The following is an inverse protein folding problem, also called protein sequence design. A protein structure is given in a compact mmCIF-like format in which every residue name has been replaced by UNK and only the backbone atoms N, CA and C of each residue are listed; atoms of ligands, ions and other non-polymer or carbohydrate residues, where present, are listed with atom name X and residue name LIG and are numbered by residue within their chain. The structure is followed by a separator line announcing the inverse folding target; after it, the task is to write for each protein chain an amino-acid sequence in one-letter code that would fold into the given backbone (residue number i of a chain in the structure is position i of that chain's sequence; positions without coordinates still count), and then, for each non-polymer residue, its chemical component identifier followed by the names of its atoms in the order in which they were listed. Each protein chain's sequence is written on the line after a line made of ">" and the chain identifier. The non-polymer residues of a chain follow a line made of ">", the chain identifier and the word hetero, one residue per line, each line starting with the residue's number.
data_IF_227167063395
#
_entry.id   IF_227167063395
#
_cell.length_a   1.000
_cell.length_b   1.000
_cell.length_c   1.000
_cell.angle_alpha   90.00
_cell.angle_beta   90.00
_cell.angle_gamma   90.00
#
_symmetry.space_group_name_H-M   'P 1'
#
loop_
_entity.id
_entity.type
_entity.pdbx_description
1 polymer ?
#
# COMPACT_ATOMS: atom_id res chain seq x y z
N UNK A 1 15.21 6.70 14.36
CA UNK A 1 14.00 6.99 13.54
C UNK A 1 14.11 7.39 12.09
N UNK A 2 13.60 6.38 11.73
CA UNK A 2 13.68 6.91 10.25
C UNK A 2 12.18 7.87 9.88
N UNK A 3 12.68 8.73 8.92
CA UNK A 3 11.99 10.39 9.14
C UNK A 3 10.56 9.98 8.68
N UNK A 4 10.86 8.59 7.80
CA UNK A 4 9.28 7.67 6.48
C UNK A 4 8.46 7.35 7.61
N UNK A 5 8.72 7.04 8.77
CA UNK A 5 7.83 6.50 9.71
C UNK A 5 6.94 7.21 10.98
N UNK A 6 7.29 8.36 10.42
CA UNK A 6 6.72 9.19 11.74
C UNK A 6 5.10 10.20 11.15
N UNK A 7 4.58 9.74 11.99
CA UNK A 7 2.96 10.38 11.46
C UNK A 7 3.25 11.71 11.78
N UNK A 8 1.78 12.15 10.60
CA UNK A 8 2.11 13.62 10.16
C UNK A 8 1.89 14.28 11.04
N UNK A 9 1.93 15.14 11.37
CA UNK A 9 1.56 16.35 12.66
C UNK A 9 0.42 17.14 11.85
N UNK A 10 -0.37 17.96 12.42
CA UNK A 10 -1.88 18.48 11.73
C UNK A 10 -1.12 20.07 10.86
N UNK A 11 0.18 20.72 11.10
CA UNK A 11 0.11 21.30 9.90
C UNK A 11 0.61 20.47 8.47
N UNK A 12 1.32 19.28 8.59
CA UNK A 12 1.57 18.85 7.72
C UNK A 12 0.29 17.90 6.90
N UNK A 13 -0.75 17.54 7.62
CA UNK A 13 -2.02 16.80 7.02
C UNK A 13 -2.90 18.46 6.76
N UNK A 14 -2.56 19.64 7.01
CA UNK A 14 -2.98 20.61 6.72
C UNK A 14 -2.82 21.54 5.60
N UNK A 15 -0.81 20.99 5.21
CA UNK A 15 -0.88 21.42 3.64
C UNK A 15 -0.87 20.30 2.90
N UNK A 16 -1.20 19.05 3.20
CA UNK A 16 -1.39 18.30 2.18
C UNK A 16 -3.07 18.35 1.44
N UNK A 17 -3.79 18.79 2.57
CA UNK A 17 -5.53 19.04 2.50
C UNK A 17 -5.33 20.46 1.53
N UNK A 18 -4.66 21.57 1.73
CA UNK A 18 -4.42 22.82 0.98
C UNK A 18 -4.19 22.47 -0.94
N UNK A 19 -3.09 21.17 -0.64
CA UNK A 19 -2.45 21.27 -1.85
C UNK A 19 -3.63 20.16 -2.44
N UNK A 20 -4.23 19.49 -2.19
CA UNK A 20 -5.42 18.57 -2.44
C UNK A 20 -6.73 19.68 -3.25
N UNK A 21 -6.54 20.21 -2.73
CA UNK A 21 -8.16 21.15 -3.03
C UNK A 21 -7.30 22.28 -3.73
N UNK A 22 -6.36 22.10 -4.20
CA UNK A 22 -5.93 23.20 -5.36
C UNK A 22 -6.65 23.49 -6.92
N UNK A 23 -6.69 24.46 -6.96
CA UNK A 23 -7.62 24.87 -8.20
C UNK A 23 -7.56 23.79 -9.28
N UNK A 24 -6.62 23.24 -9.25
CA UNK A 24 -6.14 22.32 -10.30
C UNK A 24 -6.57 20.52 -10.04
N UNK A 25 -7.06 20.59 -9.09
CA UNK A 25 -6.74 19.26 -7.91
C UNK A 25 -8.46 19.27 -7.52
N UNK A 26 -8.91 20.32 -7.24
CA UNK A 26 -10.28 20.23 -6.43
C UNK A 26 -11.26 19.75 -6.90
N UNK A 27 -11.54 19.32 -8.14
CA UNK A 27 -12.58 18.45 -8.66
C UNK A 27 -12.61 17.42 -8.58
N UNK A 28 -11.37 16.30 -8.92
CA UNK A 28 -11.30 15.38 -9.22
C UNK A 28 -9.90 14.46 -8.08
N UNK A 29 -9.76 15.35 -7.23
CA UNK A 29 -8.74 14.72 -6.12
C UNK A 29 -9.55 14.35 -4.80
N UNK A 30 -9.12 13.26 -4.36
CA UNK A 30 -9.37 12.66 -2.68
C UNK A 30 -9.27 14.13 -1.94
N UNK A 31 -10.44 13.94 -0.64
CA UNK A 31 -9.58 14.94 0.62
C UNK A 31 -9.40 14.21 1.71
N UNK A 32 -8.42 14.75 2.38
CA UNK A 32 -7.72 14.09 3.30
C UNK A 32 -8.48 12.68 4.18
N UNK A 33 -9.83 12.84 4.47
CA UNK A 33 -10.41 11.93 5.33
C UNK A 33 -10.69 10.95 4.20
N UNK A 34 -10.92 10.77 2.99
CA UNK A 34 -11.08 10.47 1.35
C UNK A 34 -10.12 9.27 1.47
N UNK A 35 -8.81 10.01 0.96
CA UNK A 35 -7.46 10.06 1.16
C UNK A 35 -7.11 8.71 1.97
N UNK A 36 -7.48 9.20 3.28
CA UNK A 36 -7.27 8.05 4.90
C UNK A 36 -7.72 6.57 4.41
N UNK A 37 -9.53 6.85 4.47
CA UNK A 37 -9.84 5.65 4.12
C UNK A 37 -9.35 5.05 3.01
N UNK A 38 -8.81 5.36 1.63
CA UNK A 38 -8.06 4.49 0.49
C UNK A 38 -7.09 3.82 1.12
N UNK A 39 -5.94 4.65 1.59
CA UNK A 39 -4.86 4.29 1.66
C UNK A 39 -5.01 2.68 3.26
N UNK A 40 -6.24 3.33 4.18
CA UNK A 40 -6.49 2.33 4.79
C UNK A 40 -7.72 0.81 4.43
N UNK A 41 -7.97 0.73 3.20
CA UNK A 41 -8.47 -0.47 2.74
C UNK A 41 -7.09 -1.39 2.06
N UNK A 42 -5.88 -0.46 1.28
CA UNK A 42 -4.50 -0.54 0.94
C UNK A 42 -3.63 -1.49 1.38
N UNK A 43 -3.81 -0.57 2.82
CA UNK A 43 -2.82 -1.12 3.78
C UNK A 43 -3.11 -2.43 4.00
N UNK A 44 -4.58 -2.87 4.48
CA UNK A 44 -5.35 -3.91 5.27
C UNK A 44 -5.44 -4.68 4.63
N UNK A 45 -5.74 -4.48 3.10
CA UNK A 45 -5.50 -5.72 1.96
C UNK A 45 -5.17 -6.79 1.87
N UNK A 46 -5.70 -7.55 0.93
CA UNK A 46 -4.88 -8.83 0.56
C UNK A 46 -3.64 -8.83 -0.13
N UNK A 47 -3.41 -8.22 -1.00
CA UNK A 47 -2.31 -8.10 -1.94
C UNK A 47 -1.80 -6.84 -1.44
N UNK A 48 -0.30 -6.27 -1.90
CA UNK A 48 0.31 -5.17 -2.03
C UNK A 48 0.10 -4.81 -3.33
N UNK A 49 -0.08 -3.00 -3.09
CA UNK A 49 -0.61 -2.46 -3.90
C UNK A 49 0.55 -1.35 -4.32
N UNK A 50 1.01 -0.95 -5.36
CA UNK A 50 2.33 0.04 -5.50
C UNK A 50 1.67 1.40 -5.56
N UNK A 51 3.16 2.06 -5.59
CA UNK A 51 2.57 3.36 -5.68
C UNK A 51 2.15 3.74 -6.95
N UNK A 52 2.97 3.33 -8.32
CA UNK A 52 2.33 3.34 -9.38
C UNK A 52 0.96 2.99 -9.99
N UNK A 53 0.49 2.64 -9.06
CA UNK A 53 -0.95 1.98 -9.24
C UNK A 53 -1.96 3.02 -8.20
N UNK A 54 -1.68 3.11 -7.34
CA UNK A 54 -2.59 4.29 -5.97
C UNK A 54 -2.28 5.43 -6.42
N UNK A 55 -1.29 5.88 -6.30
CA UNK A 55 -1.09 7.25 -6.23
C UNK A 55 -1.91 7.93 -7.27
N UNK A 56 -1.81 7.38 -8.64
CA UNK A 56 -2.81 8.30 -9.52
C UNK A 56 -4.11 8.92 -9.10
N UNK A 57 -4.73 7.83 -8.90
CA UNK A 57 -6.43 8.02 -8.16
C UNK A 57 -6.37 8.95 -6.75
N UNK A 58 -5.27 9.57 -6.10
CA UNK A 58 -5.20 10.44 -4.97
C UNK A 58 -5.42 11.58 -5.82
N UNK A 59 -5.12 12.01 -7.21
CA UNK A 59 -5.57 13.14 -7.56
C UNK A 59 -6.58 13.46 -8.31
N UNK A 60 -6.79 11.85 -8.86
CA UNK A 60 -8.34 11.67 -9.64
C UNK A 60 -8.81 10.28 -9.52
N UNK A 61 -10.14 10.47 -8.69
CA UNK A 61 -10.84 8.85 -7.88
C UNK A 61 -11.81 8.70 -9.23
N UNK A 62 -11.65 8.75 -10.42
CA UNK A 62 -12.34 8.83 -11.08
C UNK A 62 -11.62 7.86 -12.14
N UNK A 63 -10.98 8.35 -12.85
CA UNK A 63 -10.20 7.70 -14.32
C UNK A 63 -8.18 7.88 -14.02
N UNK A 64 -7.96 8.12 -12.80
CA UNK A 64 -6.97 8.31 -12.42
C UNK A 64 -6.05 9.05 -13.47
N UNK A 65 -6.56 10.30 -14.58
CA UNK A 65 -5.86 10.87 -15.57
C UNK A 65 -5.86 12.65 -15.63
N UNK A 66 -6.37 12.91 -14.52
CA UNK A 66 -5.55 14.06 -13.79
C UNK A 66 -3.72 14.08 -13.47
N UNK A 67 -3.22 14.86 -13.73
CA UNK A 67 -1.34 14.96 -13.54
C UNK A 67 -1.68 16.02 -12.15
N UNK A 68 -1.24 15.96 -11.47
CA UNK A 68 -0.70 17.31 -10.45
C UNK A 68 0.27 18.00 -10.93
N UNK A 69 -0.24 19.67 -10.78
CA UNK A 69 0.50 20.94 -11.41
C UNK A 69 1.65 21.40 -9.73
N UNK A 70 2.57 20.66 -10.23
CA UNK A 70 3.67 21.28 -9.15
C UNK A 70 4.22 22.75 -9.38
N UNK A 71 4.66 23.69 -8.42
CA UNK A 71 5.38 24.32 -8.66
C UNK A 71 6.65 24.20 -9.07
N UNK A 72 7.17 23.32 -8.06
CA UNK A 72 8.97 22.78 -8.73
C UNK A 72 8.76 21.48 -8.28
N UNK A 73 10.02 20.82 -8.32
CA UNK A 73 10.14 19.50 -8.06
C UNK A 73 10.16 19.36 -6.73
N UNK A 74 10.54 20.44 -6.18
CA UNK A 74 10.22 20.57 -4.28
C UNK A 74 9.35 20.06 -3.75
N UNK A 75 7.91 20.76 -4.43
CA UNK A 75 6.75 20.43 -3.84
C UNK A 75 6.14 19.29 -4.06
N UNK A 76 7.00 18.65 -5.08
CA UNK A 76 6.52 17.05 -5.75
C UNK A 76 7.31 16.23 -4.60
N UNK A 77 8.49 16.35 -4.09
CA UNK A 77 9.27 15.52 -3.29
C UNK A 77 8.29 15.86 -1.98
N UNK A 78 8.22 16.90 -1.76
CA UNK A 78 7.51 16.79 -0.24
C UNK A 78 5.73 16.61 -0.17
N UNK A 79 5.29 16.33 -1.10
CA UNK A 79 3.58 16.16 -1.34
C UNK A 79 3.75 14.47 -1.12
N UNK A 80 4.63 13.84 -2.09
CA UNK A 80 5.30 12.70 -2.33
C UNK A 80 5.50 11.63 -0.83
N UNK A 81 6.22 12.36 -0.36
CA UNK A 81 7.03 12.31 1.32
C UNK A 81 5.87 11.97 2.13
N UNK A 82 5.01 13.19 2.22
CA UNK A 82 3.66 13.26 3.01
C UNK A 82 2.91 12.16 2.76
N UNK A 83 2.23 11.98 1.19
CA UNK A 83 1.34 10.67 1.34
C UNK A 83 2.20 9.36 1.47
N UNK A 84 3.66 9.08 1.14
CA UNK A 84 3.89 7.66 1.87
C UNK A 84 4.11 8.04 3.22
N UNK A 85 4.10 9.19 3.77
CA UNK A 85 4.27 9.03 5.75
C UNK A 85 3.49 8.62 6.07
N UNK A 86 1.59 9.19 5.31
CA UNK A 86 0.78 9.19 5.42
C UNK A 86 0.22 7.53 5.48
N UNK A 87 0.69 6.58 4.37
CA UNK A 87 0.75 5.06 4.17
C UNK A 87 1.53 4.11 5.36
N UNK A 88 2.35 4.77 5.73
CA UNK A 88 3.34 4.67 6.54
C UNK A 88 2.49 4.46 8.07
N UNK A 89 2.45 5.76 8.20
CA UNK A 89 1.82 5.61 9.61
C UNK A 89 0.46 4.86 9.99
N UNK A 90 -0.15 4.43 8.86
CA UNK A 90 -1.32 3.44 8.55
C UNK A 90 -0.66 1.60 8.94
N UNK A 91 -0.15 1.48 8.14
CA UNK A 91 0.64 0.58 8.62
C UNK A 91 1.30 0.17 9.69
N UNK A 92 1.94 1.07 10.34
CA UNK A 92 2.48 0.52 11.68
C UNK A 92 1.52 0.59 12.34
N UNK A 93 0.62 1.26 12.78
CA UNK A 93 -0.73 1.05 13.15
C UNK A 93 -1.30 -0.26 13.65
N UNK A 94 -1.30 -0.93 12.00
CA UNK A 94 -2.16 -2.32 12.05
C UNK A 94 -0.94 -3.46 12.26
N UNK A 95 0.21 -3.11 12.02
CA UNK A 95 1.40 -3.75 12.35
C UNK A 95 1.77 -4.50 13.78
N UNK A 96 2.15 -2.99 15.00
CA UNK A 96 2.05 -3.11 15.89
C UNK A 96 0.90 -2.79 17.09
N UNK A 97 -0.55 -2.28 16.81
CA UNK A 97 -1.76 -2.20 17.68
C UNK A 97 -2.82 -1.97 16.61
N UNK A 98 -3.26 -2.79 16.36
CA UNK A 98 -4.77 -2.48 15.30
C UNK A 98 -5.48 -1.65 16.18
N UNK A 99 -5.71 -2.43 17.20
CA UNK A 99 -6.62 -1.57 18.67
C UNK A 99 -6.26 0.05 18.56
N UNK A 100 -5.88 0.40 18.16
CA UNK A 100 -5.15 1.47 18.24
C UNK A 100 -5.84 2.77 17.50
N UNK A 101 -5.82 2.17 16.50
CA UNK A 101 -6.06 2.91 15.05
C UNK A 101 -7.44 3.57 14.85
N UNK A 102 -7.22 5.12 15.02
CA UNK A 102 -8.41 5.95 15.03
C UNK A 102 -8.92 6.60 13.54
N UNK A 103 -9.70 6.58 13.06
CA UNK A 103 -10.19 7.46 11.94
C UNK A 103 -10.01 8.81 11.80
N UNK A 104 -9.37 9.96 11.09
CA UNK A 104 -9.13 10.90 11.13
C UNK A 104 -10.43 11.97 11.61
N UNK A 105 -11.46 11.08 11.38
CA UNK A 105 -12.78 11.74 11.49
C UNK A 105 -13.32 12.11 13.01
N UNK A 106 -12.45 11.16 13.73
CA UNK A 106 -12.38 11.73 15.32
C UNK A 106 -11.76 12.81 15.62
N UNK A 107 -10.52 13.45 14.99
CA UNK A 107 -9.76 14.49 15.46
C UNK A 107 -10.95 15.71 14.94
N UNK A 108 -11.77 15.38 13.73
CA UNK A 108 -12.53 16.57 12.68
C UNK A 108 -13.61 16.97 13.18
N UNK A 109 -14.56 16.11 14.43
CA UNK A 109 -15.45 16.39 15.43
C UNK A 109 -16.70 15.91 14.38
N UNK A 110 -16.27 14.45 13.85
CA UNK A 110 -16.64 13.40 13.48
C UNK A 110 -17.08 13.83 11.94
N UNK A 111 -16.36 15.13 11.47
CA UNK A 111 -16.74 15.91 9.61
C UNK A 111 -16.06 14.51 8.73
N UNK A 112 -16.20 14.29 7.76
CA UNK A 112 -15.49 13.73 7.37
C UNK A 112 -16.19 11.91 6.97
N UNK A 113 -16.62 11.46 8.05
CA UNK A 113 -16.49 9.75 7.81
C UNK A 113 -17.39 9.61 6.60
N UNK A 114 -18.64 10.17 6.17
CA UNK A 114 -18.85 9.57 4.76
C UNK A 114 -17.63 9.58 3.54
N UNK A 115 -16.97 10.96 3.42
CA UNK A 115 -15.52 10.74 2.31
C UNK A 115 -14.39 9.71 2.83
N UNK A 116 -14.15 9.32 4.31
CA UNK A 116 -13.32 8.53 4.68
C UNK A 116 -14.46 6.56 4.36
N UNK A 117 -15.37 6.50 4.71
CA UNK A 117 -15.99 5.13 3.97
C UNK A 117 -16.15 5.14 2.49
N UNK A 118 -15.96 6.67 1.76
CA UNK A 118 -15.72 6.32 0.12
C UNK A 118 -14.77 5.89 -0.41
N UNK A 119 -13.53 6.85 0.25
CA UNK A 119 -12.35 6.59 0.04
C UNK A 119 -12.21 4.73 0.32
N UNK A 120 -12.50 4.26 1.79
CA UNK A 120 -12.03 2.79 1.68
C UNK A 120 -12.67 2.23 0.63
N UNK A 121 -14.20 2.41 0.25
CA UNK A 121 -14.71 1.80 -0.82
C UNK A 121 -13.83 1.51 -2.18
N UNK A 122 -13.41 2.90 -2.42
CA UNK A 122 -12.36 3.35 -3.44
C UNK A 122 -11.50 2.43 -3.47
N UNK A 123 -10.25 2.01 -2.43
CA UNK A 123 -9.69 1.04 -1.99
C UNK A 123 -9.68 -0.36 -2.04
N UNK A 124 -11.12 -0.60 -1.96
CA UNK A 124 -11.55 -1.91 -2.82
C UNK A 124 -12.11 -2.71 -3.69
N UNK A 125 -11.65 -1.49 -4.84
CA UNK A 125 -11.39 -1.96 -6.02
C UNK A 125 -9.74 -2.43 -6.82
N UNK A 126 -8.99 -2.66 -5.68
CA UNK A 126 -7.98 -3.05 -6.05
C UNK A 126 -8.30 -4.42 -5.17
N UNK A 127 -7.62 -5.41 -6.01
CA UNK A 127 -7.88 -7.20 -5.27
C UNK A 127 -9.48 -7.14 -5.77
N UNK A 128 -10.02 -6.63 -6.50
CA UNK A 128 -11.69 -6.43 -6.62
C UNK A 128 -12.18 -8.05 -6.27
N UNK A 129 -11.66 -9.34 -7.13
CA UNK A 129 -12.06 -10.44 -7.16
C UNK A 129 -11.69 -10.67 -4.80
N UNK A 130 -10.80 -10.40 -4.60
CA UNK A 130 -10.46 -11.03 -3.27
C UNK A 130 -11.38 -10.38 -2.23
N UNK A 131 -11.61 -9.08 -2.21
CA UNK A 131 -12.72 -8.30 -1.77
C UNK A 131 -14.19 -8.69 -1.55
N UNK A 132 -14.55 -8.73 -3.26
CA UNK A 132 -16.03 -9.18 -3.43
C UNK A 132 -15.88 -10.80 -2.62
N UNK A 133 -15.26 -11.84 -2.81
CA UNK A 133 -14.99 -12.92 -1.76
C UNK A 133 -15.77 -12.75 -0.32
N UNK A 134 -15.02 -12.01 0.24
CA UNK A 134 -14.68 -11.58 1.92
C UNK A 134 -16.43 -10.69 1.44
N UNK A 135 -16.53 -9.74 1.03
CA UNK A 135 -17.95 -9.31 0.72
C UNK A 135 -19.20 -10.54 0.88
N UNK A 136 -19.07 -11.15 0.01
CA UNK A 136 -20.43 -12.41 0.06
C UNK A 136 -20.26 -13.48 1.56
N UNK A 137 -18.84 -13.82 1.69
CA UNK A 137 -18.81 -14.65 3.32
C UNK A 137 -19.21 -13.69 4.63
N UNK A 138 -18.52 -12.67 4.39
CA UNK A 138 -19.06 -11.62 5.55
C UNK A 138 -20.01 -10.00 5.68
N UNK A 139 -21.23 -10.29 4.90
CA UNK A 139 -21.81 -9.04 4.34
C UNK A 139 -22.07 -8.17 5.56
N UNK A 140 -22.30 -8.73 6.39
CA UNK A 140 -22.69 -7.79 8.04
C UNK A 140 -21.11 -7.12 8.55
N UNK A 141 -20.20 -7.40 8.02
CA UNK A 141 -18.71 -7.25 8.38
C UNK A 141 -18.74 -5.40 7.84
N UNK A 142 -19.25 -5.32 6.52
CA UNK A 142 -19.34 -4.25 5.49
C UNK A 142 -20.77 -3.00 6.06
N UNK A 143 -21.54 -3.28 6.74
CA UNK A 143 -22.55 -2.76 6.77
C UNK A 143 -22.31 -1.54 7.75
N UNK A 144 -21.36 -1.03 8.33
CA UNK A 144 -20.80 -0.11 8.78
C UNK A 144 -20.57 1.37 7.35
N UNK A 145 -20.08 1.03 6.41
CA UNK A 145 -19.90 1.33 4.91
C UNK A 145 -20.76 1.60 4.79
N UNK A 146 -21.76 0.87 4.16
CA UNK A 146 -22.89 0.80 3.84
C UNK A 146 -23.96 2.15 4.12
N UNK A 147 -23.86 2.41 5.64
CA UNK A 147 -24.58 3.00 6.27
C UNK A 147 -24.17 4.04 6.05
N UNK A 148 -22.60 4.49 5.96
CA UNK A 148 -21.90 5.92 6.43
C UNK A 148 -21.93 6.42 4.99
N UNK A 149 -21.21 5.68 4.09
CA UNK A 149 -20.89 5.87 2.85
C UNK A 149 -22.43 6.51 1.69
N UNK A 150 -23.18 6.26 1.83
CA UNK A 150 -24.36 5.80 0.97
C UNK A 150 -25.29 7.40 1.82
N UNK A 151 -26.02 7.80 0.64
CA UNK A 151 -26.76 9.32 0.84
C UNK A 151 -28.11 8.47 1.96
N UNK A 152 -28.51 7.16 1.36
CA UNK A 152 -29.69 6.51 2.04
C UNK A 152 -29.39 6.07 3.07
N UNK A 153 -28.29 5.19 3.10
CA UNK A 153 -27.98 4.89 4.49
C UNK A 153 -27.42 5.82 5.65
N UNK A 154 -26.95 7.20 5.30
CA UNK A 154 -26.76 8.07 6.15
C UNK A 154 -28.52 9.07 6.59
N UNK A 155 -29.19 8.79 5.74
CA UNK A 155 -30.31 9.29 6.11
C UNK A 155 -31.04 8.15 7.12
N UNK A 156 -31.01 7.31 7.04
CA UNK A 156 -31.84 6.34 7.63
C UNK A 156 -31.15 6.20 9.31
N UNK A 157 -29.67 6.39 9.38
CA UNK A 157 -29.38 6.55 10.83
C UNK A 157 -29.23 7.57 11.10
N UNK A 158 -29.18 8.80 10.73
CA UNK A 158 -29.74 10.15 11.11
C UNK A 158 -30.90 10.25 12.06
N UNK A 159 -31.93 9.89 11.16
CA UNK A 159 -33.17 9.47 10.83
C UNK A 159 -33.46 8.64 12.60
N UNK A 160 -32.64 7.24 12.49
CA UNK A 160 -32.54 6.55 13.90
C UNK A 160 -31.36 7.48 15.44
N UNK A 161 -30.96 8.48 14.94
CA UNK A 161 -30.41 9.04 15.91
C UNK A 161 -28.77 8.14 16.51
N UNK A 162 -28.77 7.31 15.48
CA UNK A 162 -27.14 6.16 15.65
C UNK A 162 -26.29 6.52 14.59
N UNK A 163 -25.81 7.79 14.24
CA UNK A 163 -24.68 7.94 13.77
C UNK A 163 -23.52 7.96 14.18
N UNK A 164 -23.36 8.19 15.61
CA UNK A 164 -22.29 7.58 16.23
C UNK A 164 -22.03 6.61 16.64
N UNK A 165 -23.01 5.71 16.49
CA UNK A 165 -23.14 4.39 17.00
C UNK A 165 -22.12 3.37 15.84
N UNK A 166 -22.83 3.90 14.34
CA UNK A 166 -22.78 3.47 12.99
C UNK A 166 -20.77 3.48 12.71
N UNK A 167 -20.53 4.99 13.08
CA UNK A 167 -19.03 5.60 13.17
C UNK A 167 -18.32 4.44 14.16
N UNK A 168 -18.58 4.71 15.43
CA UNK A 168 -17.94 3.56 16.12
C UNK A 168 -17.83 2.02 15.81
N UNK A 169 -18.71 1.60 14.95
CA UNK A 169 -18.32 0.11 14.56
C UNK A 169 -16.97 -0.04 12.94
N UNK A 170 -16.80 1.65 12.88
CA UNK A 170 -15.71 1.39 11.66
C UNK A 170 -14.54 0.71 12.36
N UNK A 171 -14.20 0.92 13.26
CA UNK A 171 -13.03 0.88 13.70
C UNK A 171 -12.78 -0.80 14.10
N UNK A 172 -14.00 -1.61 15.14
CA UNK A 172 -13.52 -2.82 14.95
C UNK A 172 -13.79 -3.50 13.67
N UNK A 173 -14.54 -3.16 12.25
CA UNK A 173 -14.61 -3.54 10.88
C UNK A 173 -13.41 -4.20 10.51
N UNK A 174 -11.83 -2.66 11.04
CA UNK A 174 -11.31 -2.36 10.21
C UNK A 174 -9.97 -3.55 10.92
N UNK A 175 -10.39 -3.86 11.94
CA UNK A 175 -9.38 -4.71 12.88
C UNK A 175 -9.95 -6.19 12.47
N UNK A 176 -10.75 -6.48 11.89
CA UNK A 176 -11.30 -8.07 11.60
C UNK A 176 -11.16 -8.29 10.45
N UNK A 177 -11.45 -7.44 9.45
CA UNK A 177 -10.87 -7.11 7.87
C UNK A 177 -9.17 -7.38 7.67
N UNK A 178 -8.82 -6.71 8.61
CA UNK A 178 -6.78 -6.82 9.22
C UNK A 178 -6.73 -8.43 9.33
N UNK A 179 -7.54 -8.83 10.49
CA UNK A 179 -6.88 -10.27 11.16
C UNK A 179 -7.37 -11.31 9.96
N UNK A 180 -8.31 -10.91 9.21
CA UNK A 180 -8.77 -11.98 7.79
C UNK A 180 -7.40 -12.27 6.81
N UNK A 181 -7.51 -11.06 6.35
CA UNK A 181 -6.17 -11.14 5.27
C UNK A 181 -4.67 -11.50 5.67
N UNK A 182 -4.61 -10.55 7.25
CA UNK A 182 -3.33 -11.30 7.75
C UNK A 182 -3.38 -12.61 8.35
N UNK A 183 -4.23 -13.86 8.29
CA UNK A 183 -4.08 -14.89 8.81
C UNK A 183 -4.23 -15.34 6.88
N UNK A 184 -4.74 -15.35 5.57
CA UNK A 184 -4.58 -15.36 4.45
C UNK A 184 -3.27 -15.14 3.87
N UNK A 185 -2.61 -13.86 3.79
CA UNK A 185 -1.06 -14.05 3.37
C UNK A 185 -0.12 -14.67 4.09
N UNK A 186 -0.51 -14.79 5.74
CA UNK A 186 0.39 -15.76 6.45
C UNK A 186 0.16 -17.29 5.74
N UNK A 187 -0.79 -17.91 5.72
CA UNK A 187 -1.50 -18.77 5.35
C UNK A 187 -0.81 -19.72 4.00
N UNK A 188 -0.87 -18.31 2.73
CA UNK A 188 -0.44 -18.79 1.48
C UNK A 188 0.86 -18.60 2.47
N UNK A 189 1.94 -18.14 2.87
CA UNK A 189 3.60 -18.20 2.93
C UNK A 189 3.61 -19.60 3.50
N UNK A 190 2.98 -20.50 4.39
CA UNK A 190 3.15 -21.15 4.68
C UNK A 190 2.68 -22.52 3.82
N UNK A 191 2.00 -22.37 3.51
CA UNK A 191 1.57 -23.40 1.71
C UNK A 191 2.28 -23.73 0.60
N UNK A 192 3.04 -22.62 0.68
CA UNK A 192 4.41 -22.31 -0.22
C UNK A 192 5.15 -23.12 0.28
N UNK A 193 5.51 -23.57 0.99
CA UNK A 193 6.62 -24.04 1.59
C UNK A 193 5.98 -25.87 1.76
N UNK A 194 4.86 -26.43 1.76
CA UNK A 194 4.38 -27.70 1.03
C UNK A 194 4.40 -28.26 -0.53
N UNK A 195 6.36 -28.02 -0.86
CA UNK A 195 6.41 -28.21 -2.14
C UNK A 195 8.24 -28.64 -1.72
N UNK A 196 7.98 -30.17 -2.03
CA UNK A 196 9.34 -30.91 -2.30
C UNK A 196 10.33 -31.00 -2.26
N UNK A 197 10.99 -30.98 -1.40
CA UNK A 197 12.84 -31.54 -1.50
C UNK A 197 12.23 -33.16 -1.90
N UNK A 198 11.90 -33.20 -2.97
CA UNK A 198 11.97 -35.07 -3.44
C UNK A 198 13.72 -35.15 -3.67
N UNK A 199 13.78 -35.51 -2.78
CA UNK A 199 15.78 -36.20 -2.57
C UNK A 199 16.02 -37.71 -3.09
N UNK A 200 15.04 -37.54 -4.10
CA UNK A 200 14.83 -39.14 -5.32
C UNK A 200 14.77 -38.38 -7.04
N UNK A 201 14.55 -37.15 -7.09
CA UNK A 201 14.72 -36.82 -8.88
C UNK A 201 15.56 -36.51 -9.26
N UNK A 202 17.02 -36.63 -10.73
CA UNK A 202 18.26 -36.62 -10.41
C UNK A 202 18.01 -35.10 -11.49
N UNK A 203 18.30 -34.11 -10.28
CA UNK A 203 18.24 -32.89 -10.78
C UNK A 203 19.61 -33.02 -12.51
N UNK A 204 19.22 -32.86 -13.52
CA UNK A 204 19.49 -32.37 -15.32
C UNK A 204 21.04 -31.55 -14.65
N UNK A 205 22.13 -31.46 -14.46
CA UNK A 205 23.03 -30.93 -14.59
C UNK A 205 22.97 -29.90 -15.17
N UNK A 206 22.38 -28.23 -15.00
CA UNK A 206 22.59 -27.16 -15.94
C UNK A 206 23.95 -26.83 -16.77
N UNK A 207 23.98 -26.92 -18.24
CA UNK A 207 25.32 -27.00 -19.15
C UNK A 207 24.99 -25.81 -19.73
N UNK A 208 26.21 -24.90 -19.16
CA UNK A 208 26.20 -23.94 -19.55
C UNK A 208 26.63 -23.38 -21.08
N UNK A 209 25.97 -23.31 -22.15
CA UNK A 209 25.99 -23.10 -23.40
C UNK A 209 27.43 -22.57 -23.69
N UNK A 210 28.16 -21.93 -22.72
CA UNK A 210 29.66 -21.20 -23.08
C UNK A 210 30.78 -22.34 -22.29
N UNK A 211 31.81 -22.33 -23.65
CA UNK A 211 32.75 -23.25 -22.81
C UNK A 211 33.30 -22.46 -21.80
N UNK A 212 33.61 -23.41 -20.70
CA UNK A 212 34.22 -22.84 -19.16
C UNK A 212 35.72 -22.28 -19.71
N UNK A 213 35.74 -21.21 -19.84
CA UNK A 213 37.30 -20.46 -19.68
C UNK A 213 38.27 -20.93 -18.72
N UNK A 214 39.34 -21.54 -19.03
CA UNK A 214 40.32 -22.56 -18.20
C UNK A 214 41.30 -21.45 -17.42
N UNK A 215 41.76 -21.60 -16.50
CA UNK A 215 42.55 -20.10 -15.47
C UNK A 215 44.10 -19.97 -16.63
N UNK A 216 44.27 -20.95 -17.53
CA UNK A 216 45.58 -20.67 -18.71
C UNK A 216 45.11 -20.72 -19.61
N UNK A 217 44.24 -20.02 -20.38
CA UNK A 217 43.42 -19.82 -21.95
C UNK A 217 43.36 -18.30 -22.22
N UNK A 218 43.51 -18.32 -23.42
CA UNK A 218 43.69 -16.93 -23.47
C UNK A 218 42.72 -15.46 -23.05
N UNK A 219 42.75 -14.68 -22.66
CA UNK A 219 41.79 -13.89 -21.76
C UNK A 219 40.86 -13.03 -22.84
N UNK A 220 39.59 -13.40 -22.83
CA UNK A 220 38.88 -12.92 -23.80
C UNK A 220 38.75 -11.48 -24.04
N UNK A 221 39.24 -10.77 -23.32
CA UNK A 221 39.39 -9.25 -23.14
C UNK A 221 40.31 -8.88 -24.33
N UNK A 222 41.11 -9.68 -25.33
CA UNK A 222 42.48 -9.61 -26.15
C UNK A 222 43.61 -8.94 -25.76
N UNK A 223 43.75 -9.19 -24.59
CA UNK A 223 45.23 -8.52 -23.80
C UNK A 223 46.31 -9.60 -24.33
N UNK A 224 46.16 -10.26 -24.85
CA UNK A 224 47.09 -11.31 -25.21
C UNK A 224 47.64 -12.34 -23.84
N UNK A 225 47.08 -12.20 -22.92
CA UNK A 225 47.74 -12.62 -21.75
C UNK A 225 46.84 -13.78 -21.06
N UNK A 226 47.04 -14.75 -20.43
CA UNK A 226 46.71 -15.86 -19.42
C UNK A 226 45.51 -15.46 -18.67
N UNK A 227 44.17 -16.27 -18.48
CA UNK A 227 42.85 -15.41 -17.87
C UNK A 227 43.39 -14.99 -16.19
N UNK A 228 44.00 -15.96 -15.74
CA UNK A 228 44.86 -15.77 -14.38
C UNK A 228 45.67 -14.68 -14.11
N UNK A 229 45.98 -13.77 -15.03
CA UNK A 229 47.09 -12.53 -15.16
C UNK A 229 46.46 -11.64 -16.18
N UNK A 230 45.34 -11.56 -15.94
CA UNK A 230 43.95 -10.33 -16.66
C UNK A 230 42.99 -10.89 -16.08
N UNK A 231 41.67 -10.61 -16.53
CA UNK A 231 40.33 -10.57 -16.03
C UNK A 231 40.50 -11.80 -14.83
N UNK A 232 41.03 -12.81 -14.84
CA UNK A 232 41.10 -14.02 -13.90
C UNK A 232 42.11 -13.67 -12.30
N UNK A 233 42.78 -12.71 -12.32
CA UNK A 233 43.72 -12.11 -11.66
C UNK A 233 42.79 -11.26 -10.08
N UNK A 234 42.71 -12.37 -8.78
CA UNK A 234 42.01 -11.20 -7.89
C UNK A 234 43.43 -10.36 -7.48
N UNK A 235 43.44 -9.05 -7.42
CA UNK A 235 43.83 -8.22 -7.19
C UNK A 235 44.86 -8.62 -5.78
N UNK A 236 46.07 -8.37 -5.89
CA UNK A 236 46.81 -8.73 -4.58
C UNK A 236 47.67 -7.67 -4.36
N UNK A 237 47.43 -6.66 -4.52
CA UNK A 237 47.91 -5.02 -3.74
C UNK A 237 47.50 -4.78 -2.27
N UNK A 238 46.87 -5.41 -1.49
CA UNK A 238 47.07 -4.47 0.04
C UNK A 238 47.95 -5.86 0.44
N UNK A 239 48.95 -5.49 0.82
CA UNK A 239 50.18 -5.79 2.35
C UNK A 239 51.32 -4.59 1.83
#
# INVERSE_FOLDING_TARGET
>A
MDALNQPLSQSELDALENFLASANLQETSMDVPMLEGYLTAIVIGPHMVTPGEWLPRVWDRYDASVTPAFVDAGQAARITTLLMRFMNGIADTFLNDPGAFQPIFWQREQRGAPEWCEGFLAGTAFCDAEWAALWEEEPTLFAPLMRLATDEGRAMIREAGETEVWMKLVQPMLVAIHEIWLQARTSALDSGYEGAVDDDAPAEPYVRPEPKIGRNDACPCGSGKKFKRCCGAADRSLQ
#
